data_IF_846629872528
#
_entry.id   IF_846629872528
#
_cell.length_a   1.000
_cell.length_b   1.000
_cell.length_c   1.000
_cell.angle_alpha   90.00
_cell.angle_beta   90.00
_cell.angle_gamma   90.00
#
_symmetry.space_group_name_H-M   'P 1'
#
loop_
_entity.id
_entity.type
_entity.pdbx_description
1 polymer ?
#
# COMPACT_ATOMS: atom_id res chain seq x y z
N UNK A 1 15.25 8.75 1.52
CA UNK A 1 14.23 7.88 1.16
C UNK A 1 13.16 8.45 0.47
N UNK A 2 12.80 9.67 1.41
CA UNK A 2 11.73 10.41 1.27
C UNK A 2 11.73 11.35 -0.32
N UNK A 3 12.74 12.06 -0.34
CA UNK A 3 13.38 12.75 -1.41
C UNK A 3 13.49 11.79 -2.68
N UNK A 4 13.81 10.58 -2.47
CA UNK A 4 13.48 9.32 -3.76
C UNK A 4 12.29 9.28 -4.52
N UNK A 5 11.48 8.80 -3.64
CA UNK A 5 9.81 8.86 -3.58
C UNK A 5 9.27 9.89 -4.52
N UNK A 6 9.67 11.04 -4.03
CA UNK A 6 9.08 12.03 -4.73
C UNK A 6 9.51 12.28 -6.25
N UNK A 7 9.93 11.60 -6.74
CA UNK A 7 10.91 11.46 -8.22
C UNK A 7 10.13 10.57 -9.37
N UNK A 8 9.24 9.84 -8.23
CA UNK A 8 8.60 8.58 -8.99
C UNK A 8 7.06 9.72 -9.53
N UNK A 9 6.77 9.86 -10.94
CA UNK A 9 6.01 10.82 -11.75
C UNK A 9 4.83 9.62 -12.83
N UNK A 10 4.03 9.47 -12.56
CA UNK A 10 3.25 8.32 -13.85
C UNK A 10 4.33 6.99 -13.26
N UNK A 11 3.63 5.97 -13.92
CA UNK A 11 4.24 4.87 -13.98
C UNK A 11 4.30 3.88 -15.09
N UNK A 12 5.32 3.96 -15.94
CA UNK A 12 5.39 3.32 -17.14
C UNK A 12 5.26 1.49 -17.14
N UNK A 13 5.72 1.19 -15.96
CA UNK A 13 5.79 -0.13 -15.48
C UNK A 13 5.49 -1.23 -14.58
N UNK A 14 4.33 -1.79 -14.62
CA UNK A 14 3.71 -2.39 -13.60
C UNK A 14 4.34 -3.46 -13.02
N UNK A 15 4.36 -3.59 -11.86
CA UNK A 15 5.01 -5.08 -11.68
C UNK A 15 3.62 -6.39 -10.39
N UNK A 16 4.23 -7.46 -10.81
CA UNK A 16 3.01 -8.27 -9.97
C UNK A 16 3.19 -8.67 -8.85
N UNK A 17 2.49 -8.21 -7.98
CA UNK A 17 2.41 -8.87 -6.36
C UNK A 17 1.66 -10.05 -6.76
N UNK A 18 3.11 -11.56 -6.42
CA UNK A 18 2.50 -12.91 -6.50
C UNK A 18 2.16 -13.48 -5.04
N UNK A 19 1.41 -14.11 -5.20
CA UNK A 19 1.64 -15.12 -3.32
C UNK A 19 0.87 -16.40 -4.02
N UNK A 20 2.04 -17.04 -4.00
CA UNK A 20 1.99 -18.72 -4.53
C UNK A 20 1.55 -19.00 -5.86
N UNK A 21 1.07 -19.27 -6.32
CA UNK A 21 0.14 -19.56 -7.86
C UNK A 21 -0.64 -18.23 -8.33
N UNK A 22 -1.36 -17.40 -7.02
CA UNK A 22 -1.95 -16.18 -7.38
C UNK A 22 -1.34 -15.16 -7.64
N UNK A 23 -1.58 -14.10 -8.82
CA UNK A 23 -1.23 -12.65 -8.86
C UNK A 23 -2.76 -11.85 -8.53
N UNK A 24 -2.12 -11.19 -7.08
CA UNK A 24 -2.81 -10.63 -6.06
C UNK A 24 -3.30 -9.20 -6.33
N UNK A 25 -2.95 -8.33 -7.45
CA UNK A 25 -2.87 -7.14 -7.89
C UNK A 25 -1.34 -7.09 -8.45
N UNK A 26 -1.16 -5.47 -8.75
CA UNK A 26 -0.32 -4.55 -9.16
C UNK A 26 0.27 -3.77 -8.83
N UNK A 27 1.66 -3.34 -8.95
CA UNK A 27 2.16 -1.97 -8.54
C UNK A 27 3.54 -1.60 -9.11
N UNK A 28 3.38 0.12 -8.59
CA UNK A 28 4.21 1.16 -9.79
C UNK A 28 5.85 0.63 -9.07
N UNK A 29 6.47 1.14 -10.19
CA UNK A 29 8.38 1.54 -10.10
C UNK A 29 8.47 1.72 -8.49
N UNK A 30 7.40 3.22 -8.13
CA UNK A 30 7.78 3.84 -6.96
C UNK A 30 7.65 2.95 -5.85
N UNK A 31 6.92 1.99 -5.44
CA UNK A 31 6.00 1.05 -4.38
C UNK A 31 7.47 0.10 -4.51
N UNK A 32 7.66 -0.25 -5.75
CA UNK A 32 8.81 -1.67 -5.53
C UNK A 32 9.82 -0.88 -4.81
N UNK A 33 10.42 0.17 -5.29
CA UNK A 33 11.49 0.86 -5.29
C UNK A 33 11.39 1.22 -3.42
N UNK A 34 10.30 1.50 -3.07
CA UNK A 34 9.91 1.60 -1.53
C UNK A 34 10.43 0.32 -0.66
N UNK A 35 9.65 -0.37 -1.04
CA UNK A 35 9.73 -2.12 -0.85
C UNK A 35 11.10 -2.41 -0.69
N UNK A 36 11.80 -2.85 -2.01
CA UNK A 36 13.50 -3.06 -1.88
C UNK A 36 14.18 -2.34 -1.28
N UNK A 37 13.97 -0.64 -0.91
CA UNK A 37 15.06 -0.04 0.11
C UNK A 37 14.80 0.06 1.32
N UNK A 38 13.03 -0.70 1.52
CA UNK A 38 13.03 -0.61 2.95
C UNK A 38 12.75 -2.25 3.39
N UNK A 39 12.89 -2.79 3.19
CA UNK A 39 12.78 -5.04 3.06
C UNK A 39 11.38 -4.94 3.78
N UNK A 40 10.48 -4.02 3.30
CA UNK A 40 9.14 -3.70 3.91
C UNK A 40 7.62 -4.53 2.65
N UNK A 41 7.95 -5.70 2.44
CA UNK A 41 7.68 -6.20 1.54
C UNK A 41 6.13 -6.85 1.97
N UNK A 42 5.93 -7.05 3.75
CA UNK A 42 5.01 -7.29 4.71
C UNK A 42 3.84 -6.09 4.08
N UNK A 43 4.23 -4.91 3.64
CA UNK A 43 3.34 -3.97 3.77
C UNK A 43 2.63 -3.64 2.50
N UNK A 44 2.71 -4.24 1.27
CA UNK A 44 2.46 -5.14 0.25
C UNK A 44 1.55 -6.08 0.10
N UNK A 45 2.02 -7.09 1.18
CA UNK A 45 0.97 -8.12 1.76
C UNK A 45 -0.14 -7.90 2.42
N UNK A 46 0.24 -6.96 3.23
CA UNK A 46 -0.79 -6.47 4.33
C UNK A 46 -2.00 -6.37 3.39
N UNK A 47 -1.76 -5.45 2.25
CA UNK A 47 -2.40 -4.46 1.76
C UNK A 47 -2.92 -5.49 0.24
N UNK A 48 -2.44 -6.31 -0.32
CA UNK A 48 -3.70 -6.95 -1.08
C UNK A 48 -3.77 -8.28 -1.20
N UNK A 49 -3.82 -9.09 0.43
CA UNK A 49 -4.65 -9.88 1.20
C UNK A 49 -6.06 -8.90 1.21
N UNK A 50 -6.17 -7.74 1.88
CA UNK A 50 -7.14 -7.39 2.20
C UNK A 50 -8.17 -6.83 0.90
N UNK A 51 -7.12 -6.37 -0.37
CA UNK A 51 -7.69 -6.39 -1.89
C UNK A 51 -8.72 -7.75 -2.16
N UNK A 52 -8.18 -9.13 -1.90
CA UNK A 52 -8.53 -10.11 -2.03
C UNK A 52 -9.45 -11.08 -0.83
N UNK A 53 -9.99 -10.24 0.07
CA UNK A 53 -10.67 -11.12 0.98
C UNK A 53 -11.86 -10.94 0.47
N UNK A 54 -12.87 -11.74 -0.02
CA UNK A 54 -14.20 -11.80 -0.55
C UNK A 54 -15.18 -10.84 0.62
N UNK A 55 -15.15 -10.97 1.49
CA UNK A 55 -16.30 -10.20 2.28
C UNK A 55 -16.05 -8.78 3.16
N UNK A 56 -14.60 -8.29 1.93
CA UNK A 56 -14.17 -7.16 2.90
C UNK A 56 -14.88 -5.95 2.24
N UNK A 57 -15.27 -5.00 2.77
CA UNK A 57 -15.90 -3.43 2.55
C UNK A 57 -14.82 -2.77 1.73
N UNK A 58 -13.60 -2.96 2.20
CA UNK A 58 -12.37 -2.23 1.68
C UNK A 58 -12.52 -2.13 0.01
N UNK A 59 -12.44 -3.49 -0.38
CA UNK A 59 -12.94 -3.78 -1.91
C UNK A 59 -13.59 -3.25 -2.89
N UNK A 60 -14.59 -2.65 -1.65
CA UNK A 60 -15.99 -1.80 -2.71
C UNK A 60 -15.51 -0.92 -3.21
N UNK A 61 -14.78 -0.22 -2.48
CA UNK A 61 -14.76 1.33 -3.03
C UNK A 61 -12.89 1.55 -3.69
N UNK A 62 -13.63 2.51 -4.94
CA UNK A 62 -12.65 2.35 -6.16
C UNK A 62 -11.40 3.11 -5.90
N UNK A 63 -11.51 3.15 -4.77
CA UNK A 63 -9.98 4.32 -4.39
C UNK A 63 -10.25 3.96 -3.16
N UNK A 64 -8.86 4.15 -2.32
CA UNK A 64 -8.45 4.17 -0.89
C UNK A 64 -7.57 4.43 -0.79
N UNK A 65 -7.13 4.97 0.20
CA UNK A 65 -6.07 5.74 0.81
C UNK A 65 -5.56 4.92 2.23
N UNK A 66 -4.03 4.09 1.77
CA UNK A 66 -3.38 3.36 3.00
C UNK A 66 -2.63 4.74 3.47
N UNK A 67 -2.55 4.26 4.82
CA UNK A 67 -1.44 5.40 5.50
C UNK A 67 -0.98 4.13 6.43
N UNK A 68 0.08 4.66 6.81
CA UNK A 68 1.38 3.41 8.11
C UNK A 68 1.93 4.48 8.84
N UNK A 69 1.19 4.71 9.92
CA UNK A 69 2.20 5.82 11.11
C UNK A 69 3.24 4.30 11.72
N UNK A 70 4.06 5.13 11.67
CA UNK A 70 5.05 4.24 12.78
C UNK A 70 5.46 5.42 13.89
N UNK A 71 5.70 4.56 15.27
CA UNK A 71 5.52 5.84 16.26
C UNK A 71 7.29 5.33 17.02
N UNK A 72 7.41 6.28 17.83
CA UNK A 72 9.10 6.31 18.24
C UNK A 72 9.09 4.87 19.35
N UNK A 73 8.05 4.28 19.54
CA UNK A 73 8.49 2.89 19.52
C UNK A 73 8.32 1.71 18.84
N UNK A 74 8.82 1.91 18.31
CA UNK A 74 8.51 1.22 16.30
C UNK A 74 6.91 0.09 16.47
N UNK A 75 6.14 0.65 17.05
CA UNK A 75 4.56 0.23 16.82
C UNK A 75 4.29 0.86 16.03
N UNK A 76 3.20 0.15 15.13
CA UNK A 76 2.72 0.97 13.96
C UNK A 76 1.24 0.89 13.82
N UNK A 77 0.55 1.88 12.90
CA UNK A 77 -0.94 1.99 12.89
C UNK A 77 -0.80 2.18 11.42
N UNK A 78 -1.75 0.76 11.12
CA UNK A 78 -2.14 0.52 9.44
C UNK A 78 -3.55 1.12 9.41
N UNK A 79 -3.84 2.37 8.61
CA UNK A 79 -5.49 3.10 8.21
C UNK A 79 -5.70 2.99 6.79
N UNK A 80 -6.87 1.97 6.17
CA UNK A 80 -7.29 2.56 5.25
C UNK A 80 -8.58 3.30 5.05
N UNK A 81 -8.51 3.92 4.33
CA UNK A 81 -9.64 5.23 4.23
C UNK A 81 -10.12 4.99 2.97
N UNK A 82 -11.31 5.76 2.48
CA UNK A 82 -12.06 5.96 1.20
C UNK A 82 -11.76 6.80 0.24
N UNK A 83 -10.76 7.50 0.88
CA UNK A 83 -9.79 9.08 0.43
C UNK A 83 -10.89 9.92 0.68
N UNK A 84 -12.24 9.85 1.23
CA UNK A 84 -12.97 10.97 1.99
C UNK A 84 -12.78 11.37 3.25
N UNK A 85 -11.92 10.46 3.78
CA UNK A 85 -11.82 10.10 5.42
C UNK A 85 -12.49 9.41 5.76
N UNK A 86 -13.55 8.81 5.53
CA UNK A 86 -14.47 7.69 6.03
C UNK A 86 -12.91 6.26 5.73
N UNK A 87 -13.15 6.12 7.56
CA UNK A 87 -12.12 4.97 7.79
C UNK A 87 -12.69 3.37 7.66
N UNK A 88 -12.20 2.62 6.67
CA UNK A 88 -13.16 1.48 6.29
C UNK A 88 -12.11 0.50 7.38
N UNK A 89 -10.66 0.59 7.52
CA UNK A 89 -10.02 -0.54 8.23
C UNK A 89 -8.88 0.17 9.16
N UNK A 90 -8.61 0.06 10.39
CA UNK A 90 -7.69 -0.03 11.20
C UNK A 90 -7.05 -1.12 11.76
N UNK A 91 -5.31 -1.22 11.60
CA UNK A 91 -4.97 -2.20 12.35
C UNK A 91 -3.87 -1.70 13.22
N UNK A 92 -3.48 -2.26 14.46
CA UNK A 92 -2.77 -2.29 15.15
C UNK A 92 -1.71 -3.30 14.93
N UNK A 93 0.01 -2.67 14.60
CA UNK A 93 0.95 -3.68 14.49
C UNK A 93 1.59 -3.30 15.58
N UNK A 94 2.01 -4.39 16.27
CA UNK A 94 2.71 -4.09 17.65
C UNK A 94 3.85 -4.12 17.48
N UNK A 95 5.19 -4.06 16.52
CA UNK A 95 6.18 -3.92 16.23
C UNK A 95 6.74 -4.07 14.63
N UNK A 96 7.25 -3.01 14.19
CA UNK A 96 7.68 -3.04 12.57
C UNK A 96 9.11 -2.37 12.57
N UNK A 97 10.02 -2.68 11.34
CA UNK A 97 11.25 -2.07 10.97
C UNK A 97 10.79 -1.52 10.08
N UNK A 98 10.04 -0.64 9.57
CA UNK A 98 9.91 0.42 8.69
C UNK A 98 10.74 1.57 9.53
N UNK A 99 11.39 1.94 8.21
CA UNK A 99 12.18 2.75 8.67
C UNK A 99 11.43 4.37 8.57
N UNK A 100 10.07 4.89 8.11
CA UNK A 100 9.97 6.03 8.31
C UNK A 100 9.03 6.33 9.16
N UNK A 101 8.58 7.22 9.53
CA UNK A 101 7.48 7.77 10.55
C UNK A 101 6.01 7.72 9.87
N UNK A 102 6.12 8.08 8.60
CA UNK A 102 4.81 7.91 8.00
C UNK A 102 4.96 7.25 6.21
N UNK A 103 4.16 6.57 5.87
CA UNK A 103 4.00 6.56 4.39
C UNK A 103 2.56 6.59 3.94
N UNK A 104 1.95 6.98 2.72
CA UNK A 104 0.67 6.71 2.15
C UNK A 104 1.15 6.04 0.86
N UNK A 105 0.09 5.11 0.67
CA UNK A 105 -0.02 4.61 -0.59
C UNK A 105 -1.25 4.76 -0.90
N UNK A 106 -2.06 4.84 -2.06
CA UNK A 106 -2.55 4.59 -2.86
C UNK A 106 -3.25 2.91 -3.66
N UNK A 107 -4.31 2.68 -3.46
CA UNK A 107 -5.41 1.83 -4.37
C UNK A 107 -6.27 2.40 -5.18
N UNK A 108 -6.19 2.08 -6.46
CA UNK A 108 -6.68 1.89 -7.13
C UNK A 108 -7.26 0.86 -8.13
N UNK A 109 -8.41 0.52 -8.85
CA UNK A 109 -8.99 -0.29 -9.61
C UNK A 109 -8.71 -0.21 -11.09
N UNK A 110 -7.59 -1.15 -12.04
CA UNK A 110 -7.81 -1.12 -13.42
C UNK A 110 -8.24 -2.50 -13.88
N UNK A 111 -9.61 -2.39 -14.37
CA UNK A 111 -10.68 -2.61 -14.43
C UNK A 111 -11.12 -3.96 -13.08
N UNK A 112 -10.61 -4.67 -12.73
CA UNK A 112 -10.28 -5.30 -11.79
C UNK A 112 -9.78 -6.04 -10.65
N UNK A 113 -8.42 -5.24 -10.99
CA UNK A 113 -7.50 -5.48 -10.70
C UNK A 113 -6.81 -4.07 -10.04
N UNK A 114 -6.32 -4.55 -8.28
CA UNK A 114 -5.45 -3.60 -7.59
C UNK A 114 -4.69 -3.35 -7.73
N UNK A 115 -4.65 -1.96 -8.10
CA UNK A 115 -3.26 -0.88 -8.49
C UNK A 115 -2.37 -0.03 -7.21
N UNK A 116 -1.46 -1.10 -6.64
CA UNK A 116 -0.71 -0.26 -5.52
C UNK A 116 0.04 0.98 -5.56
N UNK A 117 -0.02 2.17 -5.55
CA UNK A 117 0.89 3.19 -6.31
C UNK A 117 1.41 4.13 -4.97
N UNK A 118 2.16 4.67 -5.67
CA UNK A 118 2.43 6.28 -4.31
C UNK A 118 1.61 7.53 -5.08
N UNK A 119 1.16 8.32 -4.20
CA UNK A 119 0.12 9.67 -4.74
C UNK A 119 0.95 10.25 -5.82
N UNK A 120 2.21 10.34 -6.14
CA UNK A 120 2.61 11.14 -7.01
C UNK A 120 2.85 10.36 -8.23
N UNK A 121 2.48 9.27 -8.37
CA UNK A 121 2.55 8.24 -9.68
C UNK A 121 0.42 8.17 -9.90
N UNK A 122 0.09 8.46 -9.38
CA UNK A 122 -1.23 8.91 -9.93
C UNK A 122 -1.49 9.36 -11.62
#
# INVERSE_FOLDING_TARGET
>A
MQAGLANFHGSETWYRYILGPFTLGLYTEGVKWLADNTDCYWLLNAIFIQQNEPHNAIKKEPFQVWTLTVLADKKATLTADDGNGQVLMREEIPFTDFPMSEIVLWVEYDDQRAVLLLPSEH
#
